data_IF_674428222058
#
_entry.id   IF_674428222058
#
_cell.length_a   1.000
_cell.length_b   1.000
_cell.length_c   1.000
_cell.angle_alpha   90.00
_cell.angle_beta   90.00
_cell.angle_gamma   90.00
#
_symmetry.space_group_name_H-M   'P 1'
#
loop_
_entity.id
_entity.type
_entity.pdbx_description
1 polymer ?
#
# COMPACT_ATOMS: atom_id res chain seq x y z
N UNK A 1 3.26 16.69 -38.86
CA UNK A 1 2.30 16.94 -38.19
C UNK A 1 1.18 15.96 -38.24
N UNK A 2 1.29 15.24 -37.27
CA UNK A 2 0.25 14.26 -37.14
C UNK A 2 -0.54 14.84 -36.03
N UNK A 3 -2.32 14.65 -36.51
CA UNK A 3 -3.42 14.71 -36.23
C UNK A 3 -3.32 14.89 -34.32
N UNK A 4 -3.83 16.08 -33.47
CA UNK A 4 -3.94 16.20 -32.72
C UNK A 4 -5.12 15.19 -31.81
N UNK A 5 -6.21 14.94 -33.04
CA UNK A 5 -7.65 14.81 -32.52
C UNK A 5 -8.16 13.17 -32.67
N UNK A 6 -6.94 12.67 -32.68
CA UNK A 6 -6.94 11.00 -32.64
C UNK A 6 -6.91 10.07 -31.60
N UNK A 7 -6.96 10.66 -30.86
CA UNK A 7 -7.01 10.25 -28.68
C UNK A 7 -7.44 9.19 -28.46
N UNK A 8 -8.11 8.11 -29.39
CA UNK A 8 -8.81 7.01 -28.66
C UNK A 8 -8.78 6.58 -27.31
N UNK A 9 -9.91 6.55 -26.70
CA UNK A 9 -10.10 5.79 -25.93
C UNK A 9 -9.35 4.66 -25.02
N UNK A 10 -8.45 4.23 -23.90
CA UNK A 10 -7.93 3.24 -24.15
C UNK A 10 -7.84 2.59 -22.72
N UNK A 11 -8.55 1.59 -22.91
CA UNK A 11 -9.32 1.16 -22.09
C UNK A 11 -8.46 -0.49 -20.88
N UNK A 12 -6.80 -0.65 -21.37
CA UNK A 12 -6.47 -1.30 -20.60
C UNK A 12 -5.71 -0.98 -19.26
N UNK A 13 -5.17 -1.02 -18.00
CA UNK A 13 -4.52 -1.18 -17.66
C UNK A 13 -2.68 -1.28 -17.83
N UNK A 14 -1.88 -0.46 -17.46
CA UNK A 14 -0.60 -0.81 -18.05
C UNK A 14 -0.14 -0.81 -16.78
N UNK A 15 0.88 -1.98 -16.58
CA UNK A 15 1.03 -2.83 -15.67
C UNK A 15 2.75 -2.68 -15.81
N UNK A 16 3.52 -2.59 -14.79
CA UNK A 16 4.80 -2.51 -14.37
C UNK A 16 5.17 -4.14 -13.25
N UNK A 17 6.16 -4.04 -13.91
CA UNK A 17 7.20 -4.74 -12.55
C UNK A 17 7.89 -3.91 -11.35
N UNK A 18 8.32 -4.81 -10.29
CA UNK A 18 8.97 -3.72 -9.56
C UNK A 18 10.64 -2.56 -9.67
N UNK A 19 11.55 -3.90 -11.12
CA UNK A 19 12.63 -3.09 -11.11
C UNK A 19 12.37 -2.26 -12.13
N UNK A 20 10.84 -2.80 -13.04
CA UNK A 20 10.50 -1.05 -13.93
C UNK A 20 10.25 0.00 -13.02
N UNK A 21 9.31 -0.03 -12.20
CA UNK A 21 9.02 0.74 -11.44
C UNK A 21 10.42 1.78 -10.23
N UNK A 22 11.20 1.14 -10.22
CA UNK A 22 12.54 1.46 -9.87
C UNK A 22 13.63 2.24 -10.76
N UNK A 23 13.57 1.93 -11.95
CA UNK A 23 14.00 2.52 -13.17
C UNK A 23 13.12 4.28 -13.19
N UNK A 24 12.08 4.17 -13.39
CA UNK A 24 11.27 5.08 -13.25
C UNK A 24 11.66 5.99 -11.98
N UNK A 25 11.78 5.84 -10.89
CA UNK A 25 12.20 6.57 -9.77
C UNK A 25 13.27 6.87 -10.07
N UNK A 26 14.21 6.53 -10.29
CA UNK A 26 15.53 6.68 -10.88
C UNK A 26 15.66 8.20 -11.71
N UNK A 27 14.91 7.43 -12.96
CA UNK A 27 14.36 8.67 -13.86
C UNK A 27 14.17 9.42 -13.53
N UNK A 28 12.76 10.26 -12.99
CA UNK A 28 12.14 11.02 -12.03
C UNK A 28 13.44 11.67 -10.92
N UNK A 29 14.71 11.22 -10.52
CA UNK A 29 15.19 11.54 -9.71
C UNK A 29 16.30 12.97 -10.41
N UNK A 30 16.65 11.82 -11.73
CA UNK A 30 17.60 12.71 -13.39
C UNK A 30 16.79 13.35 -13.33
N UNK A 31 15.39 13.50 -13.68
CA UNK A 31 14.81 15.30 -13.82
C UNK A 31 14.67 15.88 -12.67
N UNK A 32 14.92 15.58 -11.42
CA UNK A 32 15.04 16.53 -10.64
C UNK A 32 14.20 16.55 -9.93
N UNK A 33 13.19 15.12 -9.47
CA UNK A 33 12.46 15.65 -8.59
C UNK A 33 12.65 14.46 -7.46
N UNK A 34 12.99 15.41 -6.31
CA UNK A 34 13.23 14.41 -5.10
C UNK A 34 13.10 13.22 -4.20
N UNK A 35 13.83 12.19 -4.11
CA UNK A 35 13.29 11.16 -3.18
C UNK A 35 12.34 11.14 -2.20
N UNK A 36 12.41 12.59 -1.51
CA UNK A 36 11.71 13.61 -0.56
C UNK A 36 10.51 13.77 -0.84
N UNK A 37 10.72 13.96 -1.85
CA UNK A 37 8.86 15.12 -2.55
C UNK A 37 8.54 13.57 -2.92
N UNK A 38 9.10 12.69 -3.57
CA UNK A 38 7.81 11.34 -3.81
C UNK A 38 7.39 10.52 -2.60
N UNK A 39 8.21 10.89 -1.92
CA UNK A 39 7.79 9.62 -0.86
C UNK A 39 6.50 10.95 0.32
N UNK A 40 6.98 12.10 0.19
CA UNK A 40 5.94 12.84 0.70
C UNK A 40 4.57 13.15 0.07
N UNK A 41 4.77 12.81 -1.07
CA UNK A 41 3.50 12.21 -1.88
C UNK A 41 2.97 11.50 -2.18
N UNK A 42 3.38 10.28 -1.72
CA UNK A 42 3.37 8.59 -1.70
C UNK A 42 2.33 8.52 -0.32
N UNK A 43 3.03 8.70 0.36
CA UNK A 43 2.56 9.00 1.96
C UNK A 43 1.54 9.78 2.66
N UNK A 44 1.27 10.94 1.41
CA UNK A 44 0.40 11.71 1.80
C UNK A 44 -1.20 11.25 1.36
N UNK A 45 -1.10 10.79 -0.04
CA UNK A 45 -2.15 10.30 -0.65
C UNK A 45 -2.55 8.83 0.51
N UNK A 46 -1.93 8.27 0.49
CA UNK A 46 -2.23 6.75 1.83
C UNK A 46 -3.05 7.87 2.94
N UNK A 47 -2.73 8.50 3.93
CA UNK A 47 -3.24 9.49 4.79
C UNK A 47 -4.50 9.87 4.19
N UNK A 48 -4.64 10.57 3.08
CA UNK A 48 -5.95 10.68 2.71
C UNK A 48 -7.00 9.53 2.56
N UNK A 49 -6.57 8.53 1.90
CA UNK A 49 -6.98 7.21 1.50
C UNK A 49 -7.52 6.55 3.21
N UNK A 50 -6.75 6.73 4.14
CA UNK A 50 -6.69 6.03 5.35
C UNK A 50 -7.76 7.24 6.19
N UNK A 51 -7.82 8.12 5.91
CA UNK A 51 -9.28 9.42 6.45
C UNK A 51 -10.49 9.23 5.74
N UNK A 52 -10.72 8.57 4.78
CA UNK A 52 -11.50 8.31 3.88
C UNK A 52 -12.78 6.96 4.44
N UNK A 53 -11.21 6.66 4.47
CA UNK A 53 -11.78 4.83 5.22
C UNK A 53 -11.77 4.96 6.44
N UNK A 54 -11.33 5.82 7.34
CA UNK A 54 -11.61 6.00 8.74
C UNK A 54 -13.25 6.68 9.12
N UNK A 55 -13.07 7.63 8.50
CA UNK A 55 -14.99 7.62 7.83
C UNK A 55 -16.04 7.02 7.42
N UNK A 56 -15.75 6.07 6.71
CA UNK A 56 -16.52 5.44 6.16
C UNK A 56 -16.98 3.56 7.36
N UNK A 57 -15.55 3.69 7.86
CA UNK A 57 -15.53 2.98 9.40
C UNK A 57 -16.66 3.79 10.27
N UNK A 58 -16.54 4.80 10.52
CA UNK A 58 -17.15 5.52 11.76
C UNK A 58 -18.85 5.27 11.48
N UNK A 59 -19.11 5.70 10.07
CA UNK A 59 -20.25 5.70 9.37
C UNK A 59 -21.37 4.31 9.52
N UNK A 60 -20.53 3.44 9.27
CA UNK A 60 -21.04 1.27 9.27
C UNK A 60 -20.98 1.63 10.59
N UNK A 61 -20.88 1.49 11.80
CA UNK A 61 -21.18 1.74 13.26
C UNK A 61 -22.27 2.46 13.74
N UNK A 62 -22.17 3.86 12.67
CA UNK A 62 -23.81 4.74 13.39
C UNK A 62 -25.09 3.84 13.25
N UNK A 63 -24.84 2.82 12.47
CA UNK A 63 -26.46 1.80 12.53
C UNK A 63 -27.00 1.81 13.80
N UNK A 64 -27.64 0.66 14.13
CA UNK A 64 -28.23 0.30 15.41
C UNK A 64 -27.42 -0.03 16.88
N UNK A 65 -26.17 -0.05 16.62
CA UNK A 65 -25.50 -0.25 17.34
C UNK A 65 -24.55 1.08 18.21
N UNK A 66 -25.04 2.19 17.84
CA UNK A 66 -24.46 3.79 17.99
C UNK A 66 -23.16 3.86 17.56
N UNK A 67 -22.91 4.88 18.03
CA UNK A 67 -21.30 5.38 17.96
C UNK A 67 -20.28 4.77 17.96
N UNK A 68 -18.94 4.86 18.03
CA UNK A 68 -17.80 3.83 18.26
C UNK A 68 -17.84 4.32 19.67
N UNK A 69 -17.26 3.51 20.89
CA UNK A 69 -17.51 3.81 22.20
C UNK A 69 -16.27 4.99 22.09
N UNK A 70 -14.86 4.49 21.82
CA UNK A 70 -13.58 5.23 21.94
C UNK A 70 -13.75 5.68 20.40
N UNK A 71 -12.19 6.89 20.34
CA UNK A 71 -11.58 7.73 19.14
C UNK A 71 -11.14 6.57 18.85
N UNK A 72 -11.50 6.63 16.96
CA UNK A 72 -10.58 5.47 16.40
C UNK A 72 -9.21 5.71 16.35
N UNK A 73 -8.35 4.04 16.77
CA UNK A 73 -7.06 3.93 17.12
C UNK A 73 -6.89 3.82 15.59
N UNK A 74 -4.96 4.87 14.29
CA UNK A 74 -4.66 4.51 13.72
C UNK A 74 -3.25 3.25 13.92
N UNK A 75 -3.18 2.47 13.57
CA UNK A 75 -1.45 1.15 14.10
C UNK A 75 -0.89 1.46 12.84
N UNK A 76 0.05 2.05 12.45
CA UNK A 76 0.94 1.58 11.50
C UNK A 76 2.24 1.14 11.41
N UNK A 77 1.93 -0.15 11.25
CA UNK A 77 3.31 -0.75 11.47
C UNK A 77 4.28 -0.77 10.11
N UNK A 78 5.58 -0.12 10.50
CA UNK A 78 6.66 0.34 9.67
C UNK A 78 7.78 -0.51 9.35
N UNK A 79 7.71 -1.04 7.89
CA UNK A 79 9.38 -1.53 7.94
C UNK A 79 10.53 -0.22 7.97
N UNK A 80 11.94 -0.71 7.63
CA UNK A 80 12.96 0.21 7.98
C UNK A 80 13.42 0.48 6.81
N UNK A 81 12.83 -0.17 5.30
CA UNK A 81 13.00 0.24 4.14
C UNK A 81 11.74 1.70 3.51
N UNK A 82 11.60 1.89 2.04
CA UNK A 82 11.18 2.86 1.80
C UNK A 82 9.63 2.38 1.85
N UNK A 83 9.12 1.66 1.67
CA UNK A 83 7.25 1.33 2.35
C UNK A 83 7.11 2.02 3.51
N UNK A 84 7.95 1.49 4.68
CA UNK A 84 8.01 1.83 6.00
C UNK A 84 8.34 3.31 6.12
N UNK A 85 9.02 4.29 5.15
CA UNK A 85 9.35 5.75 5.03
C UNK A 85 8.13 6.13 4.32
N UNK A 86 7.54 5.95 3.94
CA UNK A 86 6.28 6.31 3.80
C UNK A 86 4.80 5.74 4.44
N UNK A 87 5.03 4.64 5.23
CA UNK A 87 4.29 5.13 6.84
C UNK A 87 4.55 5.70 7.43
N UNK A 88 5.95 6.49 7.91
CA UNK A 88 5.98 7.74 8.38
C UNK A 88 5.37 8.69 8.12
N UNK A 89 5.58 8.77 6.93
CA UNK A 89 4.68 10.18 6.33
C UNK A 89 3.11 9.85 6.46
N UNK A 90 2.41 8.45 6.55
CA UNK A 90 1.44 8.42 6.73
C UNK A 90 1.03 8.73 8.22
N UNK A 91 2.00 8.44 9.28
CA UNK A 91 1.71 8.24 10.59
C UNK A 91 1.45 9.79 10.93
N UNK A 92 2.66 10.53 10.82
CA UNK A 92 2.58 11.85 10.74
C UNK A 92 1.40 12.71 10.97
N UNK A 93 1.18 12.76 9.30
CA UNK A 93 0.02 13.10 8.39
C UNK A 93 -1.43 12.96 9.12
N UNK A 94 -1.61 11.78 9.79
CA UNK A 94 -2.54 11.36 10.71
C UNK A 94 -2.40 12.01 11.61
N UNK A 95 -1.46 11.63 12.57
CA UNK A 95 -1.59 12.69 13.69
C UNK A 95 -1.74 14.40 13.46
N UNK A 96 -1.10 14.76 12.94
CA UNK A 96 -1.38 16.30 12.46
C UNK A 96 -2.90 16.34 12.04
N UNK A 97 -3.14 15.75 11.58
CA UNK A 97 -4.81 16.08 11.63
C UNK A 97 -5.78 15.46 12.90
N UNK A 98 -5.24 15.71 14.14
CA UNK A 98 -5.77 14.80 15.13
C UNK A 98 -6.05 13.41 15.49
N UNK A 99 -5.89 12.70 14.45
CA UNK A 99 -6.21 11.27 14.75
C UNK A 99 -5.27 10.35 16.05
N UNK A 100 -5.71 9.70 16.67
CA UNK A 100 -4.65 8.75 17.76
C UNK A 100 -4.18 7.80 16.35
N UNK A 101 -2.64 7.85 16.42
CA UNK A 101 -1.66 7.19 15.68
C UNK A 101 -0.92 6.27 17.09
N UNK A 102 -0.85 5.19 16.39
CA UNK A 102 0.32 4.37 16.78
C UNK A 102 1.03 3.77 15.96
N UNK A 103 2.68 4.21 15.84
CA UNK A 103 3.44 4.10 14.66
C UNK A 103 4.73 3.27 15.82
N UNK A 104 5.08 2.24 14.63
CA UNK A 104 5.73 1.05 14.75
C UNK A 104 6.73 0.21 14.15
N UNK A 105 7.86 0.88 14.58
CA UNK A 105 8.82 0.49 13.54
C UNK A 105 8.84 -1.02 14.37
N UNK A 106 8.99 -2.05 12.92
CA UNK A 106 9.05 -3.37 12.80
C UNK A 106 10.63 -3.58 12.64
N UNK A 107 11.50 -2.98 13.03
CA UNK A 107 13.37 -3.16 12.89
C UNK A 107 14.23 -2.28 14.00
N UNK A 108 15.09 -2.72 14.06
CA UNK A 108 16.20 -1.82 14.74
C UNK A 108 15.89 -0.39 13.83
N UNK A 109 15.97 0.68 14.93
CA UNK A 109 16.00 1.60 14.19
C UNK A 109 17.38 2.35 13.57
N UNK A 110 18.66 2.14 13.54
CA UNK A 110 19.81 1.91 13.05
C UNK A 110 19.90 1.45 11.38
N UNK A 111 18.72 0.61 11.20
CA UNK A 111 18.24 0.14 9.64
C UNK A 111 17.58 1.05 8.88
N UNK A 112 17.05 2.06 9.32
CA UNK A 112 16.51 2.93 8.76
C UNK A 112 17.29 3.90 8.18
N UNK A 113 17.59 3.83 7.10
CA UNK A 113 18.60 4.36 6.14
C UNK A 113 18.27 5.26 4.86
N UNK A 114 18.95 5.92 4.15
CA UNK A 114 18.36 6.86 3.68
C UNK A 114 18.09 8.50 3.83
N UNK A 115 18.28 9.37 3.14
CA UNK A 115 18.17 10.79 3.27
C UNK A 115 16.76 10.99 3.85
N UNK A 116 15.54 10.23 2.69
CA UNK A 116 14.23 10.71 2.70
C UNK A 116 13.51 9.60 4.30
N UNK A 117 14.31 8.75 4.28
CA UNK A 117 13.42 7.74 5.42
C UNK A 117 14.42 8.70 7.03
N UNK A 118 15.51 8.93 6.67
CA UNK A 118 15.75 9.61 8.33
C UNK A 118 15.43 10.61 8.42
N UNK A 119 14.86 11.62 7.33
CA UNK A 119 14.44 12.92 7.97
C UNK A 119 12.66 12.58 8.28
N UNK A 120 12.09 11.38 7.97
CA UNK A 120 10.58 11.36 8.37
C UNK A 120 10.52 10.79 9.37
N UNK A 121 11.61 9.27 9.68
CA UNK A 121 11.85 9.13 11.05
C UNK A 121 11.92 10.18 12.20
N UNK A 122 12.85 10.91 11.48
CA UNK A 122 13.59 12.05 12.73
C UNK A 122 12.29 13.00 12.97
N UNK A 123 11.33 13.72 12.05
CA UNK A 123 10.01 13.88 12.47
C UNK A 123 9.18 13.43 13.26
N UNK A 124 8.66 12.02 13.35
CA UNK A 124 8.00 11.41 13.32
C UNK A 124 8.41 11.04 15.02
N UNK A 125 9.94 11.37 15.82
CA UNK A 125 9.92 10.80 17.11
C UNK A 125 10.03 12.34 17.24
N UNK A 126 9.98 13.68 16.65
CA UNK A 126 9.81 14.60 17.30
C UNK A 126 8.65 15.15 17.94
N UNK A 127 7.51 14.20 16.85
CA UNK A 127 6.07 14.34 17.14
C UNK A 127 6.02 13.50 18.64
N UNK A 128 6.50 12.56 18.78
CA UNK A 128 6.32 11.41 19.34
C UNK A 128 6.55 12.27 21.06
N UNK A 129 7.96 12.86 20.71
CA UNK A 129 8.29 13.37 22.11
C UNK A 129 7.34 14.84 22.55
N UNK A 130 6.66 15.25 21.46
CA UNK A 130 5.58 16.13 21.64
C UNK A 130 4.28 15.82 22.17
N UNK A 131 4.04 14.64 22.62
CA UNK A 131 2.83 14.00 22.61
C UNK A 131 1.55 13.30 21.10
N UNK A 132 2.16 14.13 20.20
CA UNK A 132 1.11 14.33 19.02
C UNK A 132 0.99 12.64 18.64
N UNK A 133 1.67 11.34 19.33
CA UNK A 133 1.60 10.37 18.54
C UNK A 133 2.22 9.76 19.37
N UNK A 134 1.80 7.77 19.22
CA UNK A 134 2.77 6.89 20.49
C UNK A 134 3.72 6.30 19.51
N UNK A 135 4.85 6.34 19.53
CA UNK A 135 6.22 6.11 18.81
C UNK A 135 6.86 4.29 19.79
N UNK A 136 6.91 3.36 18.71
CA UNK A 136 7.55 2.35 19.26
C UNK A 136 8.80 1.70 18.32
N UNK A 137 9.79 1.22 18.47
CA UNK A 137 10.83 0.30 18.06
C UNK A 137 10.65 -0.97 18.45
N UNK A 138 10.00 -2.46 18.04
CA UNK A 138 9.80 -3.53 18.13
C UNK A 138 10.76 -4.35 17.10
N UNK A 139 12.16 -4.74 17.59
CA UNK A 139 13.36 -4.67 16.86
C UNK A 139 13.14 -6.61 16.89
N UNK A 140 12.46 -6.95 17.41
CA UNK A 140 11.91 -8.42 17.68
C UNK A 140 10.76 -9.04 18.33
N UNK A 141 10.27 -10.43 17.27
CA UNK A 141 8.91 -10.55 18.23
C UNK A 141 8.50 -10.39 19.67
N UNK A 142 9.61 -10.44 20.34
CA UNK A 142 9.42 -10.31 21.94
C UNK A 142 8.57 -9.14 22.35
N UNK A 143 9.08 -8.17 21.90
CA UNK A 143 9.01 -6.57 21.96
C UNK A 143 7.70 -6.19 20.89
N UNK A 144 7.72 -6.64 20.08
CA UNK A 144 6.23 -6.60 19.51
C UNK A 144 4.81 -7.43 19.86
N UNK A 145 5.12 -8.54 20.25
CA UNK A 145 3.81 -9.19 20.85
C UNK A 145 3.69 -8.65 22.26
N UNK A 146 4.77 -7.69 23.21
CA UNK A 146 4.36 -6.68 24.20
C UNK A 146 3.23 -5.63 23.73
N UNK A 147 3.13 -5.19 22.71
CA UNK A 147 2.01 -4.38 22.21
C UNK A 147 0.95 -4.43 21.26
N UNK A 148 0.70 -5.78 21.57
CA UNK A 148 -0.04 -6.71 21.14
C UNK A 148 -1.67 -6.28 21.47
N UNK A 149 -1.90 -5.77 23.02
CA UNK A 149 -3.27 -5.72 23.63
C UNK A 149 -3.54 -4.04 23.14
N UNK A 150 -2.48 -3.18 22.71
CA UNK A 150 -2.39 -1.78 21.73
C UNK A 150 -2.72 -1.54 21.16
N UNK A 151 -2.02 -2.59 20.01
CA UNK A 151 -2.17 -3.10 18.45
C UNK A 151 -3.88 -3.56 17.99
N UNK A 152 -4.36 -4.53 19.14
CA UNK A 152 -6.08 -5.21 19.07
C UNK A 152 -6.71 -4.15 19.21
N UNK A 153 -6.42 -2.62 19.63
CA UNK A 153 -7.45 -1.76 20.01
C UNK A 153 -7.90 -0.70 18.02
N UNK A 154 -7.05 -1.06 17.63
CA UNK A 154 -6.85 -0.78 16.27
C UNK A 154 -7.88 -0.59 15.26
N UNK A 155 -8.97 0.37 15.20
CA UNK A 155 -9.49 0.87 13.57
C UNK A 155 -9.26 0.72 12.17
N UNK A 156 -8.29 0.84 12.32
CA UNK A 156 -7.57 1.02 10.75
C UNK A 156 -5.80 0.74 11.12
N UNK A 157 -5.38 -0.62 10.50
CA UNK A 157 -4.42 -1.18 10.66
C UNK A 157 -3.89 -0.72 9.48
N UNK A 158 -2.09 -0.28 9.17
CA UNK A 158 -1.48 0.48 7.74
C UNK A 158 -0.59 -0.55 7.95
N UNK A 159 -0.40 -1.30 6.66
CA UNK A 159 0.67 -2.13 6.56
C UNK A 159 1.91 -1.40 5.70
N UNK A 160 3.21 -0.81 6.39
CA UNK A 160 3.55 -0.52 6.06
C UNK A 160 5.15 -0.92 5.82
N UNK A 161 4.91 -2.39 6.29
CA UNK A 161 6.32 -3.37 6.34
C UNK A 161 7.39 -3.49 5.58
N UNK A 162 6.76 -4.17 3.90
CA UNK A 162 7.58 -4.68 3.00
C UNK A 162 6.67 -4.39 1.84
N UNK A 163 7.43 -3.64 0.85
CA UNK A 163 6.58 -2.83 -0.49
C UNK A 163 7.25 -4.04 -1.76
N UNK A 164 6.95 -3.52 -2.94
CA UNK A 164 7.26 -4.35 -3.80
C UNK A 164 8.60 -4.68 -4.49
N UNK A 165 9.60 -4.40 -3.46
CA UNK A 165 10.88 -4.12 -3.64
C UNK A 165 11.72 -5.54 -2.64
N UNK A 166 10.97 -5.98 -1.97
CA UNK A 166 11.55 -7.54 -0.72
C UNK A 166 11.33 -8.27 -1.82
N UNK A 167 12.41 -9.24 -1.28
CA UNK A 167 12.22 -10.76 -1.98
C UNK A 167 13.07 -12.20 -0.69
N UNK A 168 12.27 -13.18 -1.05
CA UNK A 168 12.49 -14.01 -0.05
C UNK A 168 11.70 -14.30 1.21
N UNK A 169 11.68 -15.24 2.23
CA UNK A 169 10.56 -15.91 3.02
C UNK A 169 11.21 -14.50 3.60
N UNK A 170 10.05 -13.86 4.59
CA UNK A 170 9.44 -12.98 5.78
C UNK A 170 10.96 -13.90 6.61
N UNK A 171 11.54 -12.19 7.58
CA UNK A 171 12.10 -12.49 8.78
C UNK A 171 11.55 -11.98 9.43
N UNK A 172 11.91 -12.77 11.01
CA UNK A 172 11.33 -11.84 12.02
C UNK A 172 12.02 -10.38 12.33
N UNK A 173 11.60 -9.48 12.76
CA UNK A 173 10.15 -9.78 13.79
C UNK A 173 8.69 -9.31 12.56
N UNK A 174 8.67 -9.39 11.37
CA UNK A 174 7.96 -8.81 10.16
C UNK A 174 6.97 -9.68 10.01
N UNK A 175 7.59 -11.55 10.08
CA UNK A 175 6.64 -12.32 10.05
C UNK A 175 5.52 -12.69 11.51
N UNK A 176 5.89 -11.93 12.54
CA UNK A 176 5.39 -11.78 13.49
C UNK A 176 4.11 -10.90 13.37
N UNK A 177 4.68 -9.89 12.77
CA UNK A 177 3.63 -8.88 12.09
C UNK A 177 2.41 -9.11 11.90
N UNK A 178 3.05 -9.56 10.66
CA UNK A 178 1.87 -9.78 9.78
C UNK A 178 0.92 -11.06 9.97
N UNK A 179 1.27 -11.73 11.26
CA UNK A 179 0.25 -12.34 11.65
C UNK A 179 -0.63 -11.82 12.80
N UNK A 180 0.12 -10.79 13.59
CA UNK A 180 -0.60 -9.96 14.68
C UNK A 180 -1.51 -9.12 13.35
N UNK A 181 -1.02 -8.24 12.66
CA UNK A 181 -2.15 -7.14 11.44
C UNK A 181 -3.42 -8.79 11.39
N UNK A 182 -2.58 -9.80 10.62
CA UNK A 182 -4.25 -10.78 10.46
C UNK A 182 -5.38 -11.17 11.45
N UNK A 183 -4.54 -11.77 12.80
CA UNK A 183 -5.25 -12.30 14.03
C UNK A 183 -6.21 -11.02 13.99
N UNK A 184 -5.45 -9.63 14.49
CA UNK A 184 -6.34 -8.29 15.01
C UNK A 184 -7.43 -8.08 14.20
N UNK A 185 -7.65 -8.11 13.21
CA UNK A 185 -8.41 -8.33 11.81
C UNK A 185 -9.40 -8.74 12.26
N UNK A 186 -9.27 -9.99 11.96
CA UNK A 186 -10.25 -11.83 12.46
C UNK A 186 -11.08 -11.44 13.91
N UNK A 187 -9.95 -10.90 14.76
CA UNK A 187 -10.90 -11.79 15.72
C UNK A 187 -11.67 -9.62 16.15
N UNK A 188 -11.08 -8.61 15.53
CA UNK A 188 -11.94 -7.55 15.96
C UNK A 188 -13.50 -7.47 14.73
N UNK A 189 -13.31 -8.55 13.22
CA UNK A 189 -14.37 -8.46 13.09
C UNK A 189 -15.21 -10.09 13.60
N UNK A 190 -14.68 -10.79 14.35
CA UNK A 190 -15.08 -11.38 15.02
C UNK A 190 -15.98 -11.02 16.51
N UNK A 191 -15.49 -9.86 16.96
CA UNK A 191 -15.94 -9.21 17.98
C UNK A 191 -17.24 -8.15 17.00
N UNK A 192 -17.58 -8.30 16.33
CA UNK A 192 -18.48 -6.71 15.59
C UNK A 192 -17.87 -5.76 15.64
N UNK A 193 -16.57 -5.33 15.87
CA UNK A 193 -15.60 -4.11 15.86
C UNK A 193 -15.08 -3.87 14.22
N UNK A 194 -15.19 -2.86 13.98
CA UNK A 194 -14.71 -2.12 12.96
C UNK A 194 -12.64 -2.07 13.10
N UNK A 195 -12.70 -3.14 12.03
CA UNK A 195 -10.86 -2.93 12.14
C UNK A 195 -10.67 -3.46 10.70
N UNK A 196 -9.84 -2.22 9.46
CA UNK A 196 -9.43 -2.78 7.87
C UNK A 196 -8.37 -2.77 8.18
N UNK A 197 -7.25 -2.98 7.01
CA UNK A 197 -6.28 -2.89 7.00
C UNK A 197 -6.09 -2.65 5.27
N UNK A 198 -5.50 -1.48 5.29
CA UNK A 198 -4.55 -0.57 4.53
C UNK A 198 -3.28 -1.17 4.17
N UNK A 199 -2.86 -1.44 2.85
CA UNK A 199 -1.52 -2.11 2.54
C UNK A 199 -1.33 -1.08 1.60
N UNK A 200 0.41 -0.69 1.80
CA UNK A 200 0.92 0.45 1.25
C UNK A 200 1.97 0.18 -0.32
N UNK A 201 1.86 0.05 -0.75
CA UNK A 201 2.08 -0.34 -2.17
C UNK A 201 2.07 -1.65 -3.08
N UNK A 202 1.89 -2.65 -1.70
CA UNK A 202 1.87 -4.05 -1.79
C UNK A 202 1.56 -5.07 -0.77
N UNK A 203 0.27 -5.77 -0.23
CA UNK A 203 0.34 -6.44 0.96
C UNK A 203 1.61 -7.15 1.26
N UNK A 204 2.36 -6.91 2.36
CA UNK A 204 3.36 -7.50 3.01
C UNK A 204 3.17 -9.21 2.63
N UNK A 205 4.38 -9.69 1.62
CA UNK A 205 4.49 -10.80 1.34
C UNK A 205 5.78 -11.31 1.10
N UNK A 206 5.91 -12.85 1.27
CA UNK A 206 6.69 -13.57 0.76
C UNK A 206 6.96 -13.53 -0.37
N UNK A 207 8.19 -13.06 -1.84
CA UNK A 207 8.71 -13.78 -2.63
C UNK A 207 7.53 -14.62 -3.70
N UNK A 208 6.75 -12.81 -5.11
CA UNK A 208 6.47 -13.45 -6.41
C UNK A 208 7.21 -13.50 -7.83
N UNK A 209 8.57 -13.37 -6.75
CA UNK A 209 9.58 -13.61 -8.32
C UNK A 209 9.23 -14.73 -8.64
N UNK A 210 9.18 -15.96 -8.33
CA UNK A 210 9.85 -17.36 -8.65
C UNK A 210 8.40 -18.01 -8.45
N UNK A 211 6.88 -17.69 -8.33
CA UNK A 211 5.70 -18.02 -8.68
C UNK A 211 5.39 -19.22 -7.62
N UNK A 212 5.99 -19.65 -6.60
CA UNK A 212 5.89 -19.62 -5.43
C UNK A 212 5.28 -19.28 -4.24
N UNK A 213 3.87 -19.16 -3.30
CA UNK A 213 2.96 -19.10 -2.80
C UNK A 213 3.57 -18.80 -1.64
N UNK A 214 3.51 -17.60 -1.17
CA UNK A 214 3.95 -17.15 0.36
C UNK A 214 3.19 -17.33 1.51
N UNK A 215 3.52 -17.64 2.55
CA UNK A 215 3.08 -17.69 4.34
C UNK A 215 3.81 -17.45 5.31
N UNK A 216 3.26 -16.44 6.07
CA UNK A 216 2.10 -15.53 6.15
C UNK A 216 1.95 -14.43 5.11
N UNK A 217 1.13 -14.10 4.94
CA UNK A 217 0.89 -12.66 3.80
C UNK A 217 -0.06 -11.76 4.88
N UNK A 218 0.15 -10.58 4.39
CA UNK A 218 -1.30 -9.49 4.98
C UNK A 218 -2.34 -9.80 3.97
N UNK A 219 -3.33 -9.89 4.51
CA UNK A 219 -4.91 -9.86 3.98
C UNK A 219 -5.37 -8.85 3.95
N UNK A 220 -5.28 -7.47 3.20
CA UNK A 220 -5.88 -6.15 3.01
C UNK A 220 -7.11 -5.90 2.95
N UNK A 221 -7.65 -5.14 3.28
CA UNK A 221 -9.29 -4.67 2.99
C UNK A 221 -8.88 -3.79 1.43
N UNK A 222 -7.82 -2.69 1.57
CA UNK A 222 -7.36 -1.85 0.57
C UNK A 222 -6.15 -1.82 0.60
N UNK A 223 -5.58 -1.79 -0.68
CA UNK A 223 -3.84 -1.32 -0.88
C UNK A 223 -4.55 -0.37 -2.05
N UNK A 224 -3.03 0.51 -1.54
CA UNK A 224 -2.56 1.96 -2.38
C UNK A 224 -1.37 1.71 -2.79
N UNK A 225 -1.39 1.21 -4.04
CA UNK A 225 0.06 1.54 -4.96
C UNK A 225 0.01 2.83 -5.97
N UNK A 226 1.40 3.34 -6.02
CA UNK A 226 1.67 4.38 -6.55
C UNK A 226 2.59 4.53 -8.39
N UNK A 227 1.81 5.46 -8.80
CA UNK A 227 2.27 5.75 -10.20
C UNK A 227 1.76 4.72 -11.23
N UNK A 228 1.91 3.64 -11.26
CA UNK A 228 1.24 2.77 -11.79
C UNK A 228 0.53 1.15 -11.24
N UNK A 229 0.23 0.42 -11.78
CA UNK A 229 -0.45 -0.69 -10.76
C UNK A 229 0.44 -1.78 -11.49
N UNK A 230 0.73 -2.52 -9.96
CA UNK A 230 2.10 -3.71 -9.89
C UNK A 230 1.57 -4.87 -11.08
N UNK A 231 2.23 -5.21 -11.81
CA UNK A 231 1.96 -6.06 -12.65
C UNK A 231 2.06 -7.98 -11.99
N UNK A 232 2.12 -7.98 -10.94
CA UNK A 232 1.66 -9.08 -10.10
C UNK A 232 0.73 -9.09 -9.67
N UNK A 233 -0.27 -8.24 -9.43
CA UNK A 233 -1.72 -8.56 -9.17
C UNK A 233 -2.50 -8.48 -10.60
N UNK A 234 -2.18 -8.38 -11.84
CA UNK A 234 -2.77 -8.81 -13.08
C UNK A 234 -2.88 -9.96 -13.36
N UNK A 235 -1.40 -10.69 -12.93
CA UNK A 235 -1.46 -12.56 -13.64
C UNK A 235 -1.67 -13.27 -11.99
N UNK A 236 -2.05 -13.23 -10.96
CA UNK A 236 -2.15 -13.75 -9.78
C UNK A 236 -3.40 -13.36 -9.15
N UNK A 237 -4.68 -14.22 -9.47
CA UNK A 237 -5.56 -14.37 -8.43
C UNK A 237 -5.93 -13.89 -7.29
N UNK A 238 -4.70 -14.41 -6.13
CA UNK A 238 -4.39 -14.82 -4.98
C UNK A 238 -4.09 -13.81 -4.43
N UNK A 239 -3.14 -13.24 -5.53
CA UNK A 239 -2.67 -11.67 -5.13
C UNK A 239 -3.18 -10.53 -4.95
N UNK A 240 -4.28 -10.77 -5.82
CA UNK A 240 -5.86 -9.75 -5.86
C UNK A 240 -6.79 -9.91 -4.80
N UNK A 241 -6.87 -11.14 -3.99
CA UNK A 241 -7.50 -11.22 -3.41
C UNK A 241 -7.33 -10.77 -1.30
N UNK A 242 -5.41 -10.62 -1.61
CA UNK A 242 -5.35 -10.68 -0.23
C UNK A 242 -4.84 -9.23 -0.27
N UNK A 243 -5.26 -8.22 -1.43
CA UNK A 243 -5.24 -6.99 -1.86
C UNK A 243 -6.34 -6.00 -1.12
N UNK A 244 -7.22 -6.76 -1.12
CA UNK A 244 -8.81 -6.28 -1.33
C UNK A 244 -8.98 -5.21 -2.41
N UNK A 245 -9.47 -3.89 -2.00
CA UNK A 245 -9.50 -3.30 -3.31
C UNK A 245 -8.39 -2.26 -3.44
N UNK A 246 -8.01 -2.24 -4.95
CA UNK A 246 -7.08 -1.78 -5.51
C UNK A 246 -6.75 -0.28 -5.55
N UNK A 247 -6.16 0.26 -5.50
CA UNK A 247 -6.16 1.74 -5.89
C UNK A 247 -4.76 2.38 -6.22
N UNK A 248 -4.45 2.88 -7.36
CA UNK A 248 -3.14 3.65 -8.02
C UNK A 248 -3.39 4.98 -7.76
N UNK A 249 -2.12 6.04 -7.22
CA UNK A 249 -2.02 7.05 -6.52
C UNK A 249 -1.03 7.47 -7.64
N UNK A 250 -1.19 9.00 -8.56
CA UNK A 250 -0.21 9.67 -8.63
C UNK A 250 0.49 9.65 -7.67
N UNK A 251 1.84 9.79 -8.01
CA UNK A 251 2.87 10.46 -6.68
C UNK A 251 4.04 11.80 -7.33
N UNK A 252 3.58 12.13 -8.44
CA UNK A 252 3.86 13.49 -9.10
C UNK A 252 4.91 13.06 -10.35
N UNK A 253 5.02 11.73 -10.70
CA UNK A 253 6.40 11.15 -11.54
C UNK A 253 5.92 11.57 -13.00
N UNK A 254 6.57 12.29 -13.77
CA UNK A 254 6.50 12.74 -15.33
C UNK A 254 6.68 11.86 -16.27
N UNK A 255 5.73 11.76 -17.51
CA UNK A 255 5.63 10.84 -18.42
C UNK A 255 7.49 10.31 -19.02
N UNK A 256 7.98 11.89 -18.98
CA UNK A 256 9.46 11.49 -19.37
C UNK A 256 10.57 10.67 -18.55
N UNK A 257 10.21 10.31 -17.51
CA UNK A 257 10.94 9.31 -16.22
C UNK A 257 10.18 8.13 -16.97
N UNK A 258 9.35 7.40 -17.92
CA UNK A 258 8.93 6.63 -18.24
C UNK A 258 9.74 6.17 -19.31
N UNK A 259 10.44 6.89 -20.32
CA UNK A 259 10.98 7.29 -21.59
C UNK A 259 11.79 5.72 -21.39
N UNK A 260 11.57 4.93 -22.75
CA UNK A 260 12.54 3.68 -23.03
C UNK A 260 12.17 2.36 -21.75
N UNK A 261 11.13 2.65 -21.07
CA UNK A 261 10.73 1.72 -19.67
C UNK A 261 9.52 1.87 -20.15
N UNK A 262 8.69 2.19 -20.01
CA UNK A 262 7.17 1.93 -20.38
C UNK A 262 7.53 1.87 -22.10
N UNK A 263 6.42 0.84 -22.46
CA UNK A 263 6.27 0.86 -23.96
C UNK A 263 5.76 1.90 -24.32
N UNK A 264 5.48 3.18 -25.34
CA UNK A 264 4.23 4.00 -25.85
C UNK A 264 2.98 3.07 -26.19
N UNK A 265 2.36 2.46 -24.88
CA UNK A 265 1.21 2.05 -25.21
C UNK A 265 0.51 3.31 -24.71
N UNK A 266 -0.57 3.27 -24.97
CA UNK A 266 -1.56 5.21 -25.32
C UNK A 266 -2.34 5.49 -23.88
N UNK A 267 -1.93 4.24 -22.49
CA UNK A 267 -2.40 5.05 -21.52
C UNK A 267 -1.42 5.54 -20.24
N UNK A 268 -1.91 6.78 -20.24
CA UNK A 268 -1.49 7.58 -19.19
C UNK A 268 -1.67 6.84 -17.47
N UNK A 269 -0.42 7.37 -16.73
CA UNK A 269 -0.56 7.03 -15.30
C UNK A 269 -2.06 7.67 -14.75
N UNK A 270 -2.33 7.49 -13.95
CA UNK A 270 -3.70 7.69 -13.23
C UNK A 270 -3.36 9.78 -12.87
N UNK A 271 -4.42 10.25 -13.36
CA UNK A 271 -4.17 12.27 -12.93
C UNK A 271 -4.60 11.79 -11.74
N UNK A 272 -5.39 11.17 -10.74
CA UNK A 272 -6.29 11.04 -9.62
C UNK A 272 -6.53 9.73 -9.04
N UNK A 273 -6.49 9.58 -7.62
CA UNK A 273 -6.46 7.98 -7.41
C UNK A 273 -7.78 7.52 -7.94
N UNK A 274 -7.13 6.20 -8.25
CA UNK A 274 -8.43 4.83 -9.42
C UNK A 274 -8.50 3.62 -9.08
N UNK A 275 -9.67 3.51 -8.60
CA UNK A 275 -9.71 2.03 -7.79
C UNK A 275 -9.35 1.31 -9.66
N UNK A 276 -9.00 0.27 -9.29
CA UNK A 276 -8.91 -0.86 -10.77
C UNK A 276 -9.45 -2.43 -10.13
N UNK A 277 -10.28 -2.20 -11.60
CA UNK A 277 -11.44 -2.98 -11.17
C UNK A 277 -10.97 -4.00 -11.92
N UNK A 278 -10.24 -5.37 -11.75
CA UNK A 278 -9.96 -6.46 -12.19
C UNK A 278 -10.85 -7.13 -12.88
N UNK A 279 -11.22 -7.22 -14.11
CA UNK A 279 -12.01 -7.88 -14.79
C UNK A 279 -11.39 -9.37 -14.71
N UNK A 280 -11.87 -10.78 -13.99
CA UNK A 280 -11.65 -11.63 -14.73
C UNK A 280 -11.80 -12.13 -16.38
N UNK A 281 -10.77 -12.73 -16.54
CA UNK A 281 -10.74 -13.12 -17.62
C UNK A 281 -11.87 -14.47 -17.77
N UNK A 282 -12.83 -14.19 -18.56
CA UNK A 282 -13.74 -15.09 -18.82
C UNK A 282 -13.26 -16.56 -18.99
N UNK A 283 -13.23 -17.40 -17.95
CA UNK A 283 -13.42 -19.19 -18.30
C UNK A 283 -14.00 -19.50 -19.53
N UNK A 284 -12.80 -19.79 -20.30
CA UNK A 284 -12.96 -20.04 -22.15
C UNK A 284 -13.86 -21.94 -21.21
N UNK A 285 -15.56 -22.33 -21.59
CA UNK A 285 -15.76 -23.36 -21.73
C UNK A 285 -15.40 -24.11 -22.65
N UNK A 286 -14.60 -25.59 -22.46
CA UNK A 286 -13.94 -26.35 -22.95
C UNK A 286 -13.73 -26.27 -24.37
N UNK A 287 -13.28 -25.43 -24.91
CA UNK A 287 -12.92 -25.66 -26.88
C UNK A 287 -11.32 -26.46 -26.89
N UNK A 288 -10.96 -27.00 -27.27
CA UNK A 288 -9.66 -27.63 -27.76
C UNK A 288 -8.48 -26.84 -28.30
N UNK A 289 -7.72 -26.89 -27.58
CA UNK A 289 -6.24 -26.98 -28.55
C UNK A 289 -6.34 -25.91 -29.83
N UNK A 290 -5.55 -24.59 -29.53
CA UNK A 290 -4.85 -24.42 -30.70
C UNK A 290 -3.91 -23.01 -29.83
N UNK A 291 -2.77 -22.79 -30.56
CA UNK A 291 -1.20 -22.02 -29.48
C UNK A 291 -1.70 -20.61 -30.05
N UNK A 292 -1.44 -19.27 -28.80
CA UNK A 292 -1.01 -18.13 -29.86
C UNK A 292 -2.45 -17.17 -29.58
N UNK A 293 -1.51 -15.48 -28.61
CA UNK A 293 -2.73 -15.04 -28.76
C UNK A 293 -2.91 -14.03 -27.66
N UNK A 294 -2.20 -13.30 -27.10
CA UNK A 294 -3.03 -11.72 -26.71
C UNK A 294 -3.43 -11.76 -25.48
N UNK A 295 -3.77 -11.24 -24.39
CA UNK A 295 -4.36 -11.07 -23.18
C UNK A 295 -4.67 -9.80 -23.22
N UNK A 296 -6.09 -9.36 -23.20
CA UNK A 296 -6.55 -7.63 -23.58
C UNK A 296 -7.56 -7.73 -22.25
N UNK A 297 -7.15 -6.45 -21.58
CA UNK A 297 -8.28 -6.20 -20.14
C UNK A 297 -9.31 -5.13 -20.40
N UNK A 298 -10.42 -5.43 -19.96
CA UNK A 298 -11.48 -4.24 -20.52
C UNK A 298 -11.31 -3.00 -19.73
N UNK A 299 -12.62 -1.86 -20.23
CA UNK A 299 -12.56 -0.64 -19.37
C UNK A 299 -13.30 -0.65 -18.51
N UNK A 300 -12.90 0.41 -17.22
CA UNK A 300 -13.18 0.73 -16.08
C UNK A 300 -14.40 1.30 -16.23
N UNK A 301 -15.42 1.23 -15.04
CA UNK A 301 -16.53 1.90 -15.33
C UNK A 301 -16.18 3.59 -14.11
N UNK A 302 -16.40 4.68 -14.28
CA UNK A 302 -16.64 6.06 -13.55
C UNK A 302 -17.83 6.02 -13.04
N UNK A 303 -18.29 5.93 -11.76
CA UNK A 303 -19.77 6.53 -11.04
C UNK A 303 -19.29 7.01 -9.49
#
# INVERSE_FOLDING_TARGET
MTDPAARAERGVPVLIGADEMARIDEAAQKLGLAEDALMESAGAVVAEVAQAELGRLAEAVRGPAGPLARAPLVVVLCGPGNNGADGFVVARRLAASGRGVLAILVADASRVSGRAAGHNWSVLQAMASAGSLELFVAPSPELLLRLRERIAEATLIVDALLGSGASGPLREPVSTAVDLINATRTHAQAAGRPCAVLAIDTPTRVDLTGGARSTPVVTADLTVTFHRAKAGFALDRDARRVAGRYLVAPIGIPLEAEEGIVPPDGEFPPARITEINWQEPVERADAAHRPGGGIAAGPGRTD
#
